data_IF_325462287218
#
_entry.id   IF_325462287218
#
_cell.length_a   1.000
_cell.length_b   1.000
_cell.length_c   1.000
_cell.angle_alpha   90.00
_cell.angle_beta   90.00
_cell.angle_gamma   90.00
#
_symmetry.space_group_name_H-M   'P 1'
#
loop_
_entity.id
_entity.type
_entity.pdbx_description
1 polymer ?
#
# COMPACT_ATOMS: atom_id res chain seq x y z
N UNK A 1 29.32 -52.28 -21.67
CA UNK A 1 29.24 -50.56 -21.25
C UNK A 1 29.29 -50.49 -23.08
N UNK A 2 28.08 -50.24 -23.27
CA UNK A 2 27.28 -49.51 -24.78
C UNK A 2 27.71 -48.05 -24.40
N UNK A 3 28.82 -47.51 -25.32
CA UNK A 3 29.06 -46.01 -25.12
C UNK A 3 27.93 -45.08 -26.22
N UNK A 4 26.86 -44.35 -25.42
CA UNK A 4 25.55 -43.21 -26.34
C UNK A 4 26.65 -42.52 -27.05
N UNK A 5 26.16 -42.66 -28.26
CA UNK A 5 26.30 -41.57 -29.31
C UNK A 5 26.49 -39.89 -29.11
N UNK A 6 27.15 -39.14 -29.06
CA UNK A 6 27.76 -37.64 -28.82
C UNK A 6 26.10 -36.95 -29.40
N UNK A 7 25.56 -36.63 -28.77
CA UNK A 7 23.81 -35.85 -28.94
C UNK A 7 24.65 -34.31 -29.82
N UNK A 8 24.18 -34.60 -31.56
CA UNK A 8 25.16 -33.27 -32.43
C UNK A 8 24.31 -32.18 -32.09
N UNK A 9 24.14 -31.05 -31.03
CA UNK A 9 23.69 -29.92 -30.93
C UNK A 9 23.38 -29.36 -32.41
N UNK A 10 21.56 -28.89 -32.59
CA UNK A 10 20.98 -28.61 -33.61
C UNK A 10 21.31 -27.09 -34.08
N UNK A 11 22.90 -26.26 -34.33
CA UNK A 11 23.33 -25.00 -34.29
C UNK A 11 22.09 -24.33 -35.55
N UNK A 12 21.50 -24.88 -36.10
CA UNK A 12 20.44 -24.10 -36.70
C UNK A 12 19.21 -23.44 -35.57
N UNK A 13 18.83 -24.19 -34.81
CA UNK A 13 17.53 -23.81 -33.81
C UNK A 13 18.39 -22.74 -32.87
N UNK A 14 19.81 -22.73 -32.70
CA UNK A 14 20.31 -22.15 -31.61
C UNK A 14 20.60 -20.87 -31.77
N UNK A 15 20.73 -20.50 -33.57
CA UNK A 15 20.60 -19.16 -34.54
C UNK A 15 19.31 -18.70 -34.75
N UNK A 16 18.23 -19.35 -34.67
CA UNK A 16 16.81 -19.08 -34.92
C UNK A 16 16.46 -18.67 -33.50
N UNK A 17 16.91 -18.89 -32.22
CA UNK A 17 16.62 -18.81 -30.71
C UNK A 17 17.58 -17.41 -30.89
N UNK A 18 18.46 -17.07 -31.01
CA UNK A 18 19.37 -16.00 -30.93
C UNK A 18 18.76 -14.80 -31.97
N UNK A 19 18.71 -14.82 -33.06
CA UNK A 19 17.73 -13.98 -34.08
C UNK A 19 16.40 -13.41 -33.36
N UNK A 20 15.88 -14.60 -32.92
CA UNK A 20 14.67 -13.74 -32.59
C UNK A 20 14.69 -13.28 -31.08
N UNK A 21 15.12 -13.01 -30.48
CA UNK A 21 15.78 -12.54 -28.80
C UNK A 21 16.37 -10.84 -29.50
N UNK A 22 17.50 -11.17 -30.96
CA UNK A 22 17.82 -9.72 -31.03
C UNK A 22 16.60 -8.60 -31.42
N UNK A 23 15.87 -9.51 -32.30
CA UNK A 23 14.55 -8.49 -32.98
C UNK A 23 13.26 -8.08 -32.11
N UNK A 24 13.92 -9.10 -30.45
CA UNK A 24 12.45 -8.21 -29.52
C UNK A 24 13.36 -7.15 -29.00
N UNK A 25 15.03 -7.24 -28.95
CA UNK A 25 15.15 -6.15 -27.89
C UNK A 25 15.37 -5.09 -29.11
N UNK A 26 15.68 -5.27 -29.89
CA UNK A 26 15.45 -4.06 -31.09
C UNK A 26 14.01 -3.65 -31.30
N UNK A 27 13.12 -4.06 -31.00
CA UNK A 27 11.91 -3.64 -31.00
C UNK A 27 11.80 -2.97 -29.50
N UNK A 28 11.86 -3.84 -28.56
CA UNK A 28 11.55 -2.67 -27.58
C UNK A 28 13.11 -1.98 -27.38
N UNK A 29 13.75 -0.94 -28.09
CA UNK A 29 14.28 0.06 -27.57
C UNK A 29 13.72 1.03 -28.78
N UNK A 30 12.66 0.95 -29.72
CA UNK A 30 12.24 1.98 -30.22
C UNK A 30 11.58 2.96 -29.26
N UNK A 31 11.96 3.93 -29.26
CA UNK A 31 11.68 5.53 -28.84
C UNK A 31 9.99 5.45 -29.09
N UNK A 32 9.31 5.91 -27.95
CA UNK A 32 7.71 6.23 -27.90
C UNK A 32 7.35 7.58 -29.65
N UNK A 33 6.86 6.92 -30.47
CA UNK A 33 6.32 7.90 -31.25
C UNK A 33 5.78 9.09 -30.60
N UNK A 34 5.86 10.43 -30.40
CA UNK A 34 5.12 11.42 -29.76
C UNK A 34 3.84 11.34 -30.25
N UNK A 35 3.11 11.09 -29.21
CA UNK A 35 1.43 11.21 -29.57
C UNK A 35 1.24 12.89 -29.43
N UNK A 36 0.89 12.86 -30.81
CA UNK A 36 0.15 14.36 -31.41
C UNK A 36 -1.13 14.85 -30.66
N UNK A 37 -1.26 15.30 -29.64
CA UNK A 37 -2.35 16.23 -28.56
C UNK A 37 -2.14 17.25 -29.01
N UNK A 38 -3.01 17.46 -30.65
CA UNK A 38 -3.61 18.89 -30.99
C UNK A 38 -4.84 19.17 -29.93
N UNK A 39 -5.04 20.21 -29.62
CA UNK A 39 -6.24 20.49 -28.81
C UNK A 39 -7.15 21.06 -29.63
N UNK A 40 -8.24 20.53 -29.90
CA UNK A 40 -9.62 20.88 -30.58
C UNK A 40 -10.41 21.99 -29.66
N UNK A 41 -9.85 23.06 -30.36
CA UNK A 41 -10.43 24.22 -30.31
C UNK A 41 -12.49 24.07 -30.40
N UNK A 42 -13.11 23.74 -29.18
CA UNK A 42 -14.50 23.98 -29.15
C UNK A 42 -14.30 25.51 -29.38
N UNK A 43 -15.02 25.97 -30.35
CA UNK A 43 -15.41 27.40 -30.86
C UNK A 43 -16.96 27.81 -30.10
N UNK A 44 -16.73 28.35 -29.16
CA UNK A 44 -18.06 29.12 -28.50
C UNK A 44 -18.67 29.80 -29.35
N UNK A 45 -20.18 29.13 -29.41
CA UNK A 45 -21.30 29.54 -30.32
C UNK A 45 -21.81 30.15 -29.34
N UNK A 46 -22.06 31.42 -29.17
CA UNK A 46 -23.06 32.52 -28.33
C UNK A 46 -24.31 32.34 -29.04
N UNK A 47 -25.03 31.83 -28.09
CA UNK A 47 -26.83 31.91 -28.30
C UNK A 47 -26.91 32.90 -27.12
N UNK A 48 -27.66 33.58 -27.66
CA UNK A 48 -28.40 34.75 -27.21
C UNK A 48 -30.01 34.53 -26.59
N UNK A 49 -30.13 33.90 -25.83
CA UNK A 49 -32.15 33.31 -24.97
C UNK A 49 -32.14 34.92 -24.54
N UNK A 50 -33.37 35.13 -24.60
CA UNK A 50 -34.10 36.62 -24.04
C UNK A 50 -34.60 36.02 -23.25
N UNK A 51 -34.43 37.05 -22.05
CA UNK A 51 -35.68 36.69 -20.67
C UNK A 51 -36.81 36.27 -20.80
N UNK A 52 -37.22 35.75 -20.27
CA UNK A 52 -38.91 34.95 -19.56
C UNK A 52 -39.30 35.71 -18.62
N UNK A 53 -39.60 36.69 -18.34
CA UNK A 53 -40.60 37.20 -16.88
C UNK A 53 -41.75 36.47 -16.32
N UNK A 54 -41.09 36.00 -15.27
CA UNK A 54 -42.23 35.50 -14.25
C UNK A 54 -41.91 34.19 -13.78
N UNK A 55 -40.75 33.44 -13.25
CA UNK A 55 -40.66 32.29 -12.80
C UNK A 55 -40.18 33.13 -11.62
N UNK A 56 -40.63 33.45 -10.19
CA UNK A 56 -40.67 33.43 -8.68
C UNK A 56 -39.72 32.07 -8.05
N UNK A 57 -37.70 32.14 -8.80
CA UNK A 57 -37.34 31.12 -8.05
C UNK A 57 -38.00 30.70 -6.77
N UNK A 58 -37.70 29.83 -5.75
CA UNK A 58 -37.15 29.32 -4.60
C UNK A 58 -36.72 30.03 -4.18
N UNK A 59 -36.99 30.55 -2.76
CA UNK A 59 -35.67 31.11 -1.84
C UNK A 59 -34.58 29.94 -1.50
N UNK A 60 -33.31 30.58 -2.51
CA UNK A 60 -32.23 29.13 -1.95
C UNK A 60 -32.12 29.30 -0.30
N UNK A 61 -31.96 28.10 0.12
CA UNK A 61 -32.32 27.86 1.29
C UNK A 61 -30.48 28.57 1.93
N UNK A 62 -29.74 29.47 3.20
CA UNK A 62 -29.56 29.96 3.81
C UNK A 62 -28.22 28.72 3.95
N UNK A 63 -26.85 28.88 3.22
CA UNK A 63 -26.11 27.98 2.95
C UNK A 63 -25.91 28.82 4.98
N UNK A 64 -25.42 27.82 5.74
CA UNK A 64 -24.72 27.68 6.75
C UNK A 64 -23.27 28.50 6.27
N UNK A 65 -22.59 29.25 7.04
CA UNK A 65 -21.49 30.42 6.40
C UNK A 65 -20.74 29.34 7.49
N UNK A 66 -20.67 27.93 7.89
CA UNK A 66 -19.65 27.29 8.49
C UNK A 66 -19.37 26.34 7.63
N UNK A 67 -19.96 26.47 6.52
CA UNK A 67 -19.94 25.32 5.15
C UNK A 67 -18.85 26.66 3.69
N UNK A 68 -17.55 26.95 4.59
CA UNK A 68 -17.14 27.44 3.48
C UNK A 68 -16.01 26.54 2.89
N UNK A 69 -16.14 26.49 1.54
CA UNK A 69 -15.93 25.87 0.23
C UNK A 69 -14.32 24.64 0.62
N UNK A 70 -15.11 23.73 0.85
CA UNK A 70 -14.06 22.94 2.06
C UNK A 70 -13.22 21.75 0.90
N UNK A 71 -13.05 22.31 -0.35
CA UNK A 71 -12.37 21.22 -1.45
C UNK A 71 -10.97 21.68 -1.47
N UNK A 72 -10.24 22.53 -0.61
CA UNK A 72 -9.41 23.15 -0.59
C UNK A 72 -8.47 21.82 -0.34
N UNK A 73 -8.68 20.75 -0.03
CA UNK A 73 -7.69 19.44 0.93
C UNK A 73 -6.36 19.58 -0.10
N UNK A 74 -6.54 19.98 -1.46
CA UNK A 74 -5.38 19.83 -1.87
C UNK A 74 -4.25 21.13 -2.32
N UNK A 75 -4.72 22.42 -1.36
CA UNK A 75 -3.88 23.31 -1.86
C UNK A 75 -2.76 23.26 -1.11
N UNK A 76 -1.81 24.03 -1.72
CA UNK A 76 -0.26 23.92 -1.34
C UNK A 76 0.24 23.34 0.29
N UNK A 77 1.25 22.72 0.58
CA UNK A 77 1.43 21.98 1.87
C UNK A 77 1.82 23.35 3.05
N UNK A 78 0.97 23.40 3.90
CA UNK A 78 1.38 24.18 4.81
C UNK A 78 2.78 24.04 5.29
N UNK A 79 3.31 25.19 5.78
CA UNK A 79 5.17 24.98 6.19
C UNK A 79 5.37 24.33 7.06
N UNK A 80 3.49 23.50 8.00
CA UNK A 80 3.65 23.13 8.85
C UNK A 80 2.71 22.24 8.95
N UNK A 81 2.44 20.59 9.03
CA UNK A 81 1.94 19.88 9.12
C UNK A 81 0.62 20.17 9.98
N UNK A 82 0.96 20.20 11.47
CA UNK A 82 0.17 20.89 12.26
C UNK A 82 -1.00 21.85 12.11
N UNK A 83 -0.77 22.74 11.14
CA UNK A 83 -1.46 23.74 10.25
C UNK A 83 -2.22 23.10 8.84
N UNK A 84 -1.43 22.40 8.48
CA UNK A 84 -2.02 21.62 6.91
C UNK A 84 -3.38 21.36 7.06
N UNK A 85 -4.21 20.48 8.08
CA UNK A 85 -5.28 20.27 8.05
C UNK A 85 -5.89 20.52 9.73
N UNK A 86 -7.69 20.71 9.77
CA UNK A 86 -8.11 21.20 10.76
C UNK A 86 -8.83 19.36 11.12
N UNK A 87 -9.53 19.85 12.53
CA UNK A 87 -9.46 18.53 13.13
C UNK A 87 -10.63 17.32 12.78
N UNK A 88 -11.29 18.41 11.99
CA UNK A 88 -12.40 17.88 11.03
C UNK A 88 -12.13 17.07 9.79
N UNK A 89 -10.55 17.44 9.09
CA UNK A 89 -10.05 16.86 7.83
C UNK A 89 -9.60 15.82 8.22
N UNK A 90 -8.40 15.38 9.71
CA UNK A 90 -7.80 14.25 10.32
C UNK A 90 -8.76 13.01 10.65
N UNK A 91 -10.59 13.49 10.87
CA UNK A 91 -11.58 12.58 11.07
C UNK A 91 -11.83 12.29 9.61
N UNK A 92 -12.04 13.05 8.82
CA UNK A 92 -12.17 12.43 7.45
C UNK A 92 -11.43 11.60 6.63
N UNK A 93 -10.31 11.91 6.67
CA UNK A 93 -8.81 11.13 6.25
C UNK A 93 -8.59 9.75 6.98
N UNK A 94 -8.68 9.94 8.21
CA UNK A 94 -8.69 8.77 8.90
C UNK A 94 -9.74 7.87 8.53
N UNK A 95 -11.47 7.94 8.23
CA UNK A 95 -12.16 7.81 8.10
C UNK A 95 -12.02 6.99 6.25
N UNK A 96 -11.53 7.77 5.44
CA UNK A 96 -11.02 7.17 3.86
C UNK A 96 -10.11 6.33 4.00
N UNK A 97 -9.05 6.45 4.63
CA UNK A 97 -7.76 5.35 4.33
C UNK A 97 -8.49 3.94 5.54
N UNK A 98 -9.33 4.06 6.61
CA UNK A 98 -9.75 3.03 6.73
C UNK A 98 -10.80 2.07 5.76
N UNK A 99 -11.53 2.96 5.34
CA UNK A 99 -12.28 2.42 3.91
C UNK A 99 -11.09 1.68 3.36
N UNK A 100 -10.38 2.42 2.72
CA UNK A 100 -9.62 2.12 1.42
C UNK A 100 -8.58 1.15 2.50
N UNK A 101 -8.41 0.78 3.86
CA UNK A 101 -7.62 -0.98 3.93
C UNK A 101 -8.56 -1.72 4.16
N UNK A 102 -9.77 -1.32 4.65
CA UNK A 102 -10.80 -2.81 4.38
C UNK A 102 -11.05 -3.03 3.16
N UNK A 103 -10.77 -2.15 2.12
CA UNK A 103 -11.35 -2.71 0.97
C UNK A 103 -10.10 -3.76 0.55
N UNK A 104 -8.78 -3.43 0.83
CA UNK A 104 -7.30 -3.69 0.25
C UNK A 104 -7.59 -5.15 1.46
N UNK A 105 -7.99 -5.37 2.43
CA UNK A 105 -8.28 -6.75 3.31
C UNK A 105 -9.21 -7.40 2.37
N UNK A 106 -10.15 -7.01 2.58
CA UNK A 106 -11.22 -7.48 2.52
C UNK A 106 -12.35 -7.84 0.77
N UNK A 107 -11.80 -6.70 -0.04
CA UNK A 107 -12.62 -6.70 -1.19
C UNK A 107 -11.97 -7.10 -2.71
N UNK A 108 -12.21 -7.45 -3.60
CA UNK A 108 -11.67 -7.15 -4.81
C UNK A 108 -12.37 -5.76 -5.58
N UNK A 109 -11.08 -5.20 -6.65
CA UNK A 109 -11.75 -3.38 -7.27
C UNK A 109 -13.21 -3.66 -7.53
N UNK A 110 -13.69 -3.42 -7.03
CA UNK A 110 -15.32 -3.26 -7.73
C UNK A 110 -16.98 -3.62 -7.10
N UNK A 111 -16.59 -4.32 -5.86
CA UNK A 111 -17.46 -4.10 -4.61
C UNK A 111 -17.13 -2.96 -3.76
N UNK A 112 -17.44 -1.52 -3.49
CA UNK A 112 -16.97 -1.07 -2.14
C UNK A 112 -17.86 -0.99 -1.24
N UNK A 113 -18.69 -2.11 -1.33
CA UNK A 113 -19.02 -2.90 -0.16
C UNK A 113 -18.47 -2.81 0.92
N UNK A 114 -18.36 -2.61 2.76
CA UNK A 114 -18.01 -2.82 3.45
C UNK A 114 -17.56 -4.77 3.65
N UNK A 115 -16.69 -4.94 4.71
CA UNK A 115 -16.09 -6.48 4.73
C UNK A 115 -17.00 -7.26 4.95
N UNK A 116 -16.98 -8.42 3.85
CA UNK A 116 -18.19 -8.92 3.76
C UNK A 116 -18.73 -10.21 5.19
N UNK A 117 -20.20 -9.55 4.82
CA UNK A 117 -20.77 -9.96 6.41
C UNK A 117 -20.74 -11.49 6.29
N UNK A 118 -20.61 -12.19 7.72
CA UNK A 118 -20.41 -13.41 7.97
C UNK A 118 -21.47 -14.44 6.98
N UNK A 119 -22.20 -14.02 6.55
CA UNK A 119 -23.61 -14.66 5.58
C UNK A 119 -23.19 -14.51 4.01
N UNK A 120 -22.10 -12.95 3.75
CA UNK A 120 -21.32 -13.42 2.49
C UNK A 120 -20.89 -14.01 2.21
N UNK A 121 -20.18 -14.22 3.14
CA UNK A 121 -18.68 -14.91 3.63
C UNK A 121 -19.03 -16.60 3.25
N UNK A 122 -20.16 -17.33 3.91
CA UNK A 122 -20.65 -18.16 3.72
C UNK A 122 -21.40 -18.68 2.63
N UNK A 123 -21.97 -17.96 1.89
CA UNK A 123 -22.01 -17.72 0.49
C UNK A 123 -21.13 -18.55 -0.27
N UNK A 124 -20.12 -17.33 0.08
CA UNK A 124 -19.37 -17.58 -1.25
C UNK A 124 -18.18 -18.84 -1.13
N UNK A 125 -18.32 -19.14 0.56
CA UNK A 125 -17.23 -20.50 0.52
C UNK A 125 -17.92 -21.42 0.22
N UNK A 126 -19.28 -21.84 0.02
CA UNK A 126 -20.68 -22.43 -0.61
C UNK A 126 -20.18 -22.53 -2.34
N UNK A 127 -20.11 -21.26 -2.76
CA UNK A 127 -20.00 -21.24 -4.11
C UNK A 127 -17.99 -21.79 -4.55
N UNK A 128 -17.29 -21.83 -3.59
CA UNK A 128 -16.15 -22.36 -3.72
C UNK A 128 -15.06 -21.23 -4.07
N UNK A 129 -15.14 -20.10 -3.85
CA UNK A 129 -14.37 -19.07 -4.02
C UNK A 129 -13.02 -18.84 -3.29
N UNK A 130 -11.91 -19.11 -3.27
CA UNK A 130 -10.59 -18.84 -2.60
C UNK A 130 -10.17 -17.93 -2.30
N UNK A 131 -10.92 -16.78 -2.36
CA UNK A 131 -10.82 -15.16 -2.23
C UNK A 131 -11.58 -15.34 -0.52
N UNK A 132 -12.78 -15.72 -0.79
CA UNK A 132 -13.82 -16.14 0.27
C UNK A 132 -12.76 -16.95 1.58
N UNK A 133 -12.05 -17.95 1.19
CA UNK A 133 -11.41 -18.94 2.16
C UNK A 133 -10.17 -17.83 2.54
N UNK A 134 -9.37 -16.83 1.87
CA UNK A 134 -8.80 -16.21 2.42
C UNK A 134 -9.15 -14.85 3.44
N UNK A 135 -10.24 -14.37 3.02
CA UNK A 135 -11.22 -13.05 4.18
C UNK A 135 -11.56 -13.87 5.56
N UNK A 136 -11.84 -15.19 5.16
CA UNK A 136 -12.34 -15.42 6.34
C UNK A 136 -11.15 -16.50 7.51
N UNK A 137 -9.83 -16.67 6.69
CA UNK A 137 -9.02 -16.80 7.74
C UNK A 137 -8.21 -15.70 8.09
N UNK A 138 -8.16 -14.22 7.42
CA UNK A 138 -7.55 -12.74 7.79
C UNK A 138 -8.72 -12.52 8.71
N UNK A 139 -10.51 -12.67 8.88
CA UNK A 139 -10.84 -11.99 9.82
C UNK A 139 -10.81 -12.96 11.57
N UNK A 140 -10.53 -14.04 10.84
CA UNK A 140 -10.53 -14.91 12.07
C UNK A 140 -8.92 -14.28 12.93
N UNK A 141 -8.02 -13.99 11.89
CA UNK A 141 -6.55 -13.62 13.04
C UNK A 141 -6.71 -12.39 13.21
N UNK A 142 -7.28 -11.19 12.21
CA UNK A 142 -8.08 -9.55 12.55
C UNK A 142 -8.49 -9.77 14.09
N UNK A 143 -8.94 -10.60 14.26
CA UNK A 143 -10.26 -10.88 15.84
C UNK A 143 -9.83 -11.58 17.19
N UNK A 144 -8.52 -12.53 16.43
CA UNK A 144 -7.42 -12.51 17.88
C UNK A 144 -6.89 -11.66 17.84
N UNK A 145 -6.45 -10.67 16.86
CA UNK A 145 -5.10 -9.89 17.06
C UNK A 145 -6.12 -9.12 18.22
N UNK A 146 -7.27 -8.52 17.86
CA UNK A 146 -8.03 -7.59 18.16
C UNK A 146 -8.46 -7.30 19.94
N UNK A 147 -8.37 -8.48 20.44
CA UNK A 147 -8.26 -9.62 21.90
C UNK A 147 -7.40 -8.89 22.72
N UNK A 148 -6.30 -8.54 21.98
CA UNK A 148 -4.91 -8.29 22.83
C UNK A 148 -4.89 -7.04 23.11
N UNK A 149 -5.55 -6.02 22.14
CA UNK A 149 -5.47 -4.69 22.16
C UNK A 149 -5.83 -3.82 23.85
N UNK A 150 -5.18 -3.18 24.40
CA UNK A 150 -5.57 -1.75 25.29
C UNK A 150 -6.65 -1.04 25.10
N UNK A 151 -7.88 -1.03 26.09
CA UNK A 151 -8.67 0.30 25.57
C UNK A 151 -8.08 1.95 26.59
N UNK A 152 -7.11 1.43 26.67
CA UNK A 152 -6.49 3.27 27.71
C UNK A 152 -5.49 3.16 26.33
N UNK A 153 -6.11 4.85 26.51
CA UNK A 153 -5.15 5.74 25.91
C UNK A 153 -4.97 6.53 26.93
N UNK A 154 -3.39 6.66 27.05
CA UNK A 154 -2.80 7.67 28.16
C UNK A 154 -3.22 9.13 28.27
N UNK A 155 -4.05 9.42 29.10
CA UNK A 155 -4.91 10.82 29.28
C UNK A 155 -3.26 11.55 29.66
N UNK A 156 -2.51 10.95 29.93
CA UNK A 156 -1.75 12.44 30.80
C UNK A 156 -0.99 12.66 29.58
N UNK A 157 -0.37 11.77 28.36
CA UNK A 157 0.56 12.27 27.19
C UNK A 157 -0.49 13.06 26.69
N UNK A 158 -1.82 13.74 26.45
CA UNK A 158 -2.46 14.92 25.73
C UNK A 158 -2.55 16.06 26.36
N UNK A 159 -1.81 15.99 27.90
CA UNK A 159 -2.08 16.91 28.39
C UNK A 159 -0.68 18.16 28.77
N UNK A 160 0.00 17.60 27.59
CA UNK A 160 1.63 18.53 27.63
C UNK A 160 1.77 18.89 26.25
N UNK A 161 0.50 19.04 25.82
CA UNK A 161 0.29 19.48 24.14
C UNK A 161 -0.20 21.01 24.23
N UNK A 162 -0.78 22.07 23.22
CA UNK A 162 -1.08 22.92 23.30
C UNK A 162 -2.59 22.99 22.88
N UNK A 163 -3.61 23.52 23.34
CA UNK A 163 -4.73 23.66 22.35
C UNK A 163 -4.94 22.88 21.16
N UNK A 164 -4.54 23.83 20.23
CA UNK A 164 -4.71 23.41 18.72
C UNK A 164 -3.94 21.33 19.16
N UNK A 165 -2.99 21.46 19.13
CA UNK A 165 -2.26 20.10 19.34
C UNK A 165 -3.13 19.03 19.70
N UNK A 166 -3.71 19.27 20.98
CA UNK A 166 -4.67 18.81 21.89
C UNK A 166 -5.75 17.76 21.02
N UNK A 167 -6.43 18.93 20.32
CA UNK A 167 -7.45 19.02 19.38
C UNK A 167 -7.33 18.07 18.30
N UNK A 168 -6.61 18.11 17.85
CA UNK A 168 -6.04 16.99 16.62
C UNK A 168 -5.55 15.67 17.20
N UNK A 169 -4.80 15.68 17.75
CA UNK A 169 -4.34 14.46 18.75
C UNK A 169 -6.03 13.50 19.13
N UNK A 170 -6.87 14.77 19.84
CA UNK A 170 -8.51 13.98 20.16
C UNK A 170 -8.55 13.49 18.93
N UNK A 171 -8.71 14.09 17.54
CA UNK A 171 -9.57 13.67 16.30
C UNK A 171 -9.51 12.57 15.49
N UNK A 172 -7.88 12.48 15.96
CA UNK A 172 -6.96 11.00 16.00
C UNK A 172 -7.84 9.92 16.82
N UNK A 173 -7.68 9.93 17.86
CA UNK A 173 -7.82 9.13 18.62
C UNK A 173 -9.35 8.93 18.24
N UNK A 174 -10.47 9.91 18.39
CA UNK A 174 -12.01 9.28 18.56
C UNK A 174 -12.02 8.93 17.04
N UNK A 175 -11.43 9.33 15.94
CA UNK A 175 -11.31 8.51 14.89
C UNK A 175 -11.41 6.59 15.00
N UNK A 176 -10.19 6.66 15.55
CA UNK A 176 -9.67 5.63 16.13
C UNK A 176 -10.53 4.64 17.17
N UNK A 177 -11.30 5.46 18.17
CA UNK A 177 -12.00 4.27 18.95
C UNK A 177 -13.10 4.38 17.96
N UNK A 178 -13.51 4.80 17.11
CA UNK A 178 -15.10 4.53 16.61
C UNK A 178 -14.80 3.31 15.55
N UNK A 179 -13.32 3.05 14.75
CA UNK A 179 -12.85 1.59 14.24
C UNK A 179 -12.29 0.86 15.04
N UNK A 180 -12.03 1.29 16.19
CA UNK A 180 -12.23 0.15 17.03
C UNK A 180 -13.66 -0.44 17.69
N UNK A 181 -14.53 0.27 17.58
CA UNK A 181 -15.98 0.23 17.77
C UNK A 181 -16.56 -0.72 16.70
N UNK A 182 -16.10 -0.47 15.80
CA UNK A 182 -16.68 -1.26 14.49
C UNK A 182 -16.00 -2.07 13.98
N UNK A 183 -14.72 -2.62 14.47
CA UNK A 183 -14.24 -4.01 14.21
C UNK A 183 -14.49 -4.67 15.26
N UNK A 184 -14.70 -4.61 16.88
CA UNK A 184 -15.03 -5.49 17.31
C UNK A 184 -16.67 -5.56 17.13
N UNK A 185 -17.16 -4.65 16.59
CA UNK A 185 -18.63 -5.20 16.32
C UNK A 185 -18.56 -6.32 15.04
N UNK A 186 -17.88 -6.02 13.98
CA UNK A 186 -17.78 -7.28 13.28
C UNK A 186 -16.52 -8.31 13.94
N UNK A 187 -16.17 -8.37 15.04
CA UNK A 187 -15.92 -9.66 15.18
C UNK A 187 -16.80 -10.26 16.35
N UNK A 188 -17.66 -9.44 17.13
CA UNK A 188 -19.01 -9.90 17.61
C UNK A 188 -19.75 -10.87 16.51
N UNK A 189 -19.73 -10.25 15.38
CA UNK A 189 -20.96 -10.81 14.41
C UNK A 189 -19.84 -12.12 13.83
N UNK A 190 -18.96 -12.13 13.59
CA UNK A 190 -18.11 -13.68 13.21
C UNK A 190 -18.20 -14.47 14.22
N UNK A 191 -17.74 -14.29 15.47
CA UNK A 191 -18.06 -14.83 16.44
C UNK A 191 -19.34 -15.96 16.68
N UNK A 192 -20.27 -14.94 16.39
CA UNK A 192 -21.85 -15.55 16.25
C UNK A 192 -22.09 -16.30 14.96
N UNK A 193 -21.17 -16.00 14.19
CA UNK A 193 -21.00 -17.02 12.97
C UNK A 193 -20.43 -18.21 12.76
N UNK A 194 -19.79 -18.27 13.42
CA UNK A 194 -18.16 -19.15 13.82
C UNK A 194 -18.52 -20.66 13.37
N UNK A 195 -19.44 -21.13 14.12
CA UNK A 195 -19.21 -22.60 13.64
C UNK A 195 -20.21 -22.53 11.93
N UNK A 196 -20.59 -21.90 11.62
CA UNK A 196 -21.18 -22.18 10.22
C UNK A 196 -20.25 -22.00 9.12
N UNK A 197 -19.43 -20.38 9.59
CA UNK A 197 -17.84 -20.51 8.97
C UNK A 197 -16.54 -21.75 8.51
N UNK A 198 -16.51 -22.25 9.91
CA UNK A 198 -15.63 -23.67 10.01
C UNK A 198 -16.45 -24.14 9.42
N UNK A 199 -17.75 -24.78 9.51
CA UNK A 199 -18.06 -26.05 8.34
C UNK A 199 -18.47 -25.45 7.37
N UNK A 200 -18.65 -24.07 6.46
CA UNK A 200 -18.53 -24.19 5.24
C UNK A 200 -17.04 -23.87 4.46
N UNK A 201 -15.71 -23.69 5.53
CA UNK A 201 -14.51 -24.12 4.85
C UNK A 201 -14.22 -25.57 4.85
N UNK A 202 -14.39 -26.32 5.97
CA UNK A 202 -14.62 -27.81 6.02
C UNK A 202 -14.73 -28.24 4.50
N UNK A 203 -16.60 -28.11 4.44
CA UNK A 203 -16.69 -28.18 3.05
C UNK A 203 -16.58 -28.30 1.86
N UNK A 204 -15.41 -27.04 1.49
CA UNK A 204 -14.43 -26.59 0.67
C UNK A 204 -13.10 -26.87 0.71
N UNK A 205 -12.72 -27.28 1.73
CA UNK A 205 -11.50 -27.95 1.99
C UNK A 205 -11.31 -29.58 1.40
N UNK A 206 -12.64 -29.89 1.91
CA UNK A 206 -13.34 -31.58 1.93
C UNK A 206 -13.09 -31.88 -0.01
N UNK A 207 -13.71 -30.44 -0.76
CA UNK A 207 -13.44 -30.57 -2.31
C UNK A 207 -11.75 -31.31 -2.18
N UNK A 208 -12.26 -32.03 -3.01
CA UNK A 208 -10.54 -32.97 -3.22
C UNK A 208 -9.20 -32.18 -3.95
N UNK A 209 -7.80 -32.46 -3.28
CA UNK A 209 -7.11 -31.82 -3.87
C UNK A 209 -7.00 -31.38 -5.36
N UNK A 210 -7.42 -32.66 -6.33
CA UNK A 210 -7.81 -33.27 -7.42
C UNK A 210 -8.55 -32.35 -8.54
N UNK A 211 -9.82 -31.68 -7.02
CA UNK A 211 -10.80 -30.42 -8.12
C UNK A 211 -10.27 -29.03 -7.71
N UNK A 212 -9.41 -29.15 -6.82
CA UNK A 212 -8.28 -27.54 -6.95
C UNK A 212 -7.40 -27.83 -7.79
N UNK A 213 -6.46 -29.01 -7.85
CA UNK A 213 -5.42 -28.91 -8.79
C UNK A 213 -6.40 -28.44 -10.00
N UNK A 214 -6.94 -29.38 -10.47
CA UNK A 214 -8.09 -29.36 -11.47
C UNK A 214 -8.76 -27.67 -11.75
N UNK A 215 -9.03 -27.12 -11.08
CA UNK A 215 -9.47 -26.13 -11.20
C UNK A 215 -8.21 -25.24 -11.76
N UNK A 216 -7.35 -25.42 -10.93
CA UNK A 216 -5.74 -24.29 -11.18
C UNK A 216 -5.84 -24.73 -12.49
N UNK A 217 -5.27 -25.78 -13.24
CA UNK A 217 -5.27 -26.46 -13.97
C UNK A 217 -5.99 -26.12 -15.27
N UNK A 218 -7.06 -25.96 -14.83
CA UNK A 218 -8.36 -25.45 -16.28
C UNK A 218 -8.04 -23.88 -16.06
N UNK A 219 -8.28 -23.23 -15.56
CA UNK A 219 -7.77 -21.77 -14.88
C UNK A 219 -6.55 -20.97 -15.53
N UNK A 220 -5.35 -21.80 -15.27
CA UNK A 220 -4.17 -21.92 -16.24
C UNK A 220 -4.19 -22.15 -17.24
N UNK A 221 -4.70 -23.47 -17.85
CA UNK A 221 -5.39 -24.05 -19.21
C UNK A 221 -3.74 -25.16 -19.41
N UNK A 222 -3.59 -26.13 -18.18
CA UNK A 222 -1.98 -26.69 -18.30
C UNK A 222 -2.92 -28.09 -19.10
N UNK A 223 -1.79 -28.85 -19.68
CA UNK A 223 -1.89 -30.23 -20.26
C UNK A 223 -1.30 -31.17 -19.45
N UNK A 224 -2.10 -32.07 -19.62
CA UNK A 224 -1.34 -33.25 -18.29
C UNK A 224 -0.19 -33.84 -18.80
N UNK A 225 0.33 -33.89 -17.84
CA UNK A 225 1.93 -34.88 -18.26
C UNK A 225 2.86 -34.21 -18.91
N UNK A 226 3.06 -32.68 -18.64
CA UNK A 226 4.45 -32.33 -19.38
C UNK A 226 5.72 -32.47 -18.96
N UNK A 227 6.80 -33.07 -19.47
CA UNK A 227 8.06 -33.19 -18.81
C UNK A 227 8.83 -31.62 -18.52
N UNK A 228 9.26 -31.05 -17.89
CA UNK A 228 9.65 -29.66 -17.21
C UNK A 228 8.70 -29.02 -17.21
N UNK A 229 7.34 -29.75 -15.89
CA UNK A 229 6.64 -28.95 -15.07
C UNK A 229 7.15 -27.82 -14.48
N UNK A 230 7.85 -28.18 -13.89
CA UNK A 230 8.42 -27.25 -12.94
C UNK A 230 9.05 -25.90 -13.91
N UNK A 231 9.25 -26.41 -14.74
CA UNK A 231 10.27 -25.22 -15.51
C UNK A 231 9.33 -24.16 -16.44
N UNK A 232 7.95 -25.25 -16.82
CA UNK A 232 6.85 -24.64 -17.34
C UNK A 232 6.01 -23.61 -16.21
N UNK A 233 5.91 -24.38 -15.13
CA UNK A 233 5.79 -23.49 -14.05
C UNK A 233 6.11 -22.23 -13.71
N UNK A 234 7.50 -22.33 -13.73
CA UNK A 234 8.51 -21.10 -13.31
C UNK A 234 8.31 -20.61 -15.00
N UNK A 235 7.60 -20.40 -15.54
CA UNK A 235 7.80 -19.98 -17.33
C UNK A 235 6.53 -18.91 -17.28
N UNK A 236 5.45 -19.60 -16.70
CA UNK A 236 3.72 -19.45 -16.76
C UNK A 236 3.50 -18.30 -15.34
N UNK A 237 4.42 -18.93 -14.07
CA UNK A 237 4.80 -17.77 -13.41
C UNK A 237 5.36 -16.57 -13.61
N UNK A 238 6.38 -16.62 -14.12
CA UNK A 238 7.23 -15.53 -14.70
C UNK A 238 6.13 -14.62 -15.80
N UNK A 239 5.54 -15.48 -16.95
CA UNK A 239 4.03 -14.69 -17.46
C UNK A 239 3.19 -14.35 -16.72
N UNK A 240 2.79 -14.84 -15.73
CA UNK A 240 1.40 -14.53 -14.64
C UNK A 240 2.24 -13.06 -13.93
N UNK A 241 3.42 -13.28 -13.92
CA UNK A 241 3.87 -11.60 -13.24
C UNK A 241 3.82 -11.09 -14.37
N UNK A 242 4.19 -10.97 -15.57
CA UNK A 242 3.89 -10.25 -16.72
C UNK A 242 2.45 -9.43 -16.71
N UNK A 243 1.74 -10.01 -16.35
CA UNK A 243 -0.05 -10.03 -16.63
C UNK A 243 -0.90 -8.85 -15.33
N UNK A 244 0.47 -8.44 -14.38
CA UNK A 244 0.21 -7.54 -13.53
C UNK A 244 -1.09 -8.32 -11.96
N UNK A 245 -1.39 -9.40 -12.48
CA UNK A 245 -2.05 -10.03 -11.18
C UNK A 245 -1.64 -10.71 -10.43
N UNK A 246 -0.61 -11.44 -9.42
CA UNK A 246 0.44 -11.63 -8.82
C UNK A 246 1.41 -11.17 -8.12
N UNK A 247 1.59 -10.25 -7.54
CA UNK A 247 2.86 -9.72 -6.60
C UNK A 247 3.36 -10.96 -5.83
N UNK A 248 2.65 -11.50 -4.94
CA UNK A 248 2.71 -12.67 -4.00
C UNK A 248 3.30 -13.76 -4.81
N UNK A 249 3.01 -14.16 -6.45
CA UNK A 249 4.14 -15.30 -6.93
C UNK A 249 5.54 -14.80 -6.92
N UNK A 250 5.38 -13.33 -7.72
CA UNK A 250 6.64 -12.97 -8.20
C UNK A 250 7.68 -13.00 -6.84
N UNK A 251 7.86 -12.44 -5.30
CA UNK A 251 7.70 -12.64 -3.88
C UNK A 251 8.51 -14.02 -3.51
N UNK A 252 7.39 -15.05 -3.54
CA UNK A 252 7.55 -16.25 -3.46
C UNK A 252 8.40 -16.56 -4.09
N UNK A 253 8.66 -16.92 -5.28
CA UNK A 253 9.38 -17.47 -6.07
C UNK A 253 11.02 -16.81 -6.11
N UNK A 254 10.79 -15.87 -5.61
CA UNK A 254 12.09 -14.86 -5.28
C UNK A 254 12.69 -15.04 -4.04
N UNK A 255 11.97 -15.44 -3.40
CA UNK A 255 12.23 -15.68 -1.70
C UNK A 255 13.21 -17.50 -1.83
N UNK A 256 11.95 -18.29 -2.69
CA UNK A 256 12.58 -19.52 -2.94
C UNK A 256 13.50 -19.95 -3.46
N UNK A 257 14.22 -19.07 -4.44
CA UNK A 257 15.11 -18.69 -5.12
C UNK A 257 16.85 -18.47 -4.11
N UNK A 258 16.29 -17.48 -3.29
CA UNK A 258 17.40 -17.27 -2.19
C UNK A 258 17.56 -18.39 -0.81
N UNK A 259 16.32 -19.06 -0.97
CA UNK A 259 16.52 -20.41 0.02
C UNK A 259 17.04 -21.70 -0.36
N UNK A 260 17.24 -21.50 -1.32
CA UNK A 260 18.25 -22.22 -2.47
C UNK A 260 20.03 -22.33 -1.87
N UNK A 261 20.39 -23.54 -2.00
CA UNK A 261 22.05 -23.25 -1.77
C UNK A 261 22.78 -22.96 -2.79
N UNK A 262 22.47 -21.87 -3.61
CA UNK A 262 23.01 -21.92 -4.99
C UNK A 262 23.19 -20.49 -4.49
N UNK A 263 24.34 -20.29 -5.02
CA UNK A 263 25.14 -18.46 -5.37
C UNK A 263 24.30 -18.48 -6.70
N UNK A 264 24.25 -18.79 -7.66
CA UNK A 264 23.73 -18.26 -9.24
C UNK A 264 22.00 -18.72 -8.92
N UNK A 265 21.08 -19.00 -8.04
CA UNK A 265 20.35 -18.87 -7.32
C UNK A 265 20.24 -17.55 -6.82
N UNK A 266 20.65 -17.43 -5.95
CA UNK A 266 20.88 -16.42 -4.83
C UNK A 266 20.55 -14.81 -5.58
N UNK A 267 21.59 -15.07 -6.43
CA UNK A 267 22.05 -13.90 -7.49
C UNK A 267 20.37 -13.36 -8.72
N UNK A 268 19.95 -14.50 -8.69
CA UNK A 268 18.61 -14.38 -9.77
C UNK A 268 17.57 -13.76 -8.73
N UNK A 269 17.42 -14.59 -7.53
CA UNK A 269 16.63 -13.80 -6.22
C UNK A 269 16.54 -12.51 -5.55
N UNK A 270 17.51 -12.35 -5.70
CA UNK A 270 17.89 -11.04 -5.31
C UNK A 270 17.47 -10.30 -6.37
N UNK A 271 18.13 -10.93 -7.71
CA UNK A 271 17.80 -9.69 -8.69
C UNK A 271 16.27 -9.28 -8.85
N UNK A 272 15.62 -10.26 -8.78
CA UNK A 272 13.82 -10.79 -9.17
C UNK A 272 13.25 -9.68 -7.90
N UNK A 273 13.70 -9.82 -6.21
CA UNK A 273 13.38 -8.74 -5.19
C UNK A 273 13.70 -7.68 -5.38
N UNK A 274 14.62 -7.46 -6.16
CA UNK A 274 14.96 -5.66 -6.46
C UNK A 274 14.17 -5.39 -7.58
N UNK A 275 14.11 -6.19 -8.54
CA UNK A 275 12.91 -5.59 -9.32
C UNK A 275 11.92 -5.74 -9.03
N UNK A 276 11.15 -6.18 -8.36
CA UNK A 276 9.53 -5.88 -7.58
C UNK A 276 9.62 -4.74 -6.97
N UNK A 277 10.53 -4.62 -6.09
CA UNK A 277 10.69 -3.28 -5.22
C UNK A 277 10.74 -1.94 -6.32
N UNK A 278 11.23 -2.25 -7.74
CA UNK A 278 11.74 -1.02 -8.24
C UNK A 278 10.09 -0.83 -8.70
N UNK A 279 9.24 -1.91 -9.17
CA UNK A 279 7.83 -1.71 -9.83
C UNK A 279 6.84 -1.23 -8.62
N UNK A 280 6.92 -1.58 -7.53
CA UNK A 280 5.89 -2.11 -6.68
C UNK A 280 6.77 -1.46 -4.99
N UNK A 281 5.97 0.40 -5.07
CA UNK A 281 6.74 0.60 -3.56
C UNK A 281 6.12 -0.58 -2.33
N UNK A 282 5.26 -1.34 -2.56
CA UNK A 282 4.92 -2.25 -1.45
C UNK A 282 6.05 -3.39 -1.02
N UNK A 283 6.96 -3.31 -2.01
CA UNK A 283 7.87 -4.36 -1.85
C UNK A 283 9.34 -3.91 -1.24
N UNK A 284 9.22 -2.36 -0.92
CA UNK A 284 10.78 -1.75 -0.51
C UNK A 284 11.30 -1.90 0.69
N UNK A 285 9.66 -1.91 1.86
CA UNK A 285 10.41 -2.41 3.18
C UNK A 285 10.69 -3.59 3.51
N UNK A 286 10.09 -4.36 2.31
CA UNK A 286 10.66 -6.18 2.84
C UNK A 286 11.63 -6.21 1.94
N UNK A 287 12.40 -5.47 0.91
CA UNK A 287 13.69 -5.21 0.02
C UNK A 287 14.57 -5.14 0.97
N UNK A 288 14.38 -3.35 2.37
CA UNK A 288 15.33 -3.37 2.79
C UNK A 288 15.41 -4.46 3.84
N UNK A 289 14.26 -4.86 4.67
CA UNK A 289 14.87 -5.71 5.40
C UNK A 289 15.51 -7.26 5.15
N UNK A 290 15.14 -7.69 3.95
CA UNK A 290 15.66 -8.43 3.29
C UNK A 290 17.52 -8.76 3.48
N UNK A 291 18.06 -7.37 2.96
CA UNK A 291 19.54 -6.93 2.80
C UNK A 291 19.68 -6.72 3.87
N UNK A 292 19.41 -6.15 4.99
CA UNK A 292 19.65 -5.58 6.68
C UNK A 292 20.15 -6.82 7.02
N UNK A 293 19.22 -7.86 6.86
CA UNK A 293 19.40 -8.82 7.78
C UNK A 293 19.41 -10.05 7.17
N UNK A 294 19.74 -10.02 5.70
CA UNK A 294 20.12 -11.49 5.13
C UNK A 294 19.05 -12.08 4.66
N UNK A 295 18.64 -13.31 3.95
CA UNK A 295 17.62 -14.28 3.70
C UNK A 295 18.25 -15.49 3.65
N UNK A 296 18.05 -16.98 3.75
CA UNK A 296 18.70 -17.76 3.56
C UNK A 296 20.04 -17.76 3.57
N UNK A 297 20.44 -18.14 2.32
CA UNK A 297 21.97 -17.94 2.10
C UNK A 297 22.20 -16.97 1.37
N UNK A 298 21.30 -15.72 1.55
CA UNK A 298 22.23 -14.10 1.17
C UNK A 298 22.87 -13.55 2.65
N UNK A 299 23.92 -13.53 2.28
CA UNK A 299 24.65 -12.54 3.84
C UNK A 299 23.61 -11.09 3.62
N UNK A 300 24.01 -10.45 4.76
CA UNK A 300 23.68 -9.05 5.22
C UNK A 300 24.45 -7.95 3.58
N UNK A 301 24.05 -6.85 3.47
CA UNK A 301 24.41 -6.08 2.18
C UNK A 301 23.78 -4.85 2.75
N UNK A 302 24.56 -4.36 3.78
CA UNK A 302 24.40 -3.12 4.40
C UNK A 302 24.41 -1.92 3.54
N UNK A 303 25.02 -1.52 2.66
CA UNK A 303 25.25 -0.86 1.47
C UNK A 303 24.31 -0.36 1.34
N UNK A 304 23.87 -2.02 0.46
CA UNK A 304 22.51 -1.68 -0.32
C UNK A 304 21.30 -1.28 0.36
N UNK A 305 21.32 -2.40 1.63
CA UNK A 305 20.00 -1.59 2.59
C UNK A 305 19.81 -0.79 2.88
N UNK A 306 21.21 0.19 3.10
CA UNK A 306 20.81 1.83 3.12
C UNK A 306 19.76 2.91 2.60
N UNK A 307 20.23 2.50 0.91
CA UNK A 307 19.55 2.87 0.14
C UNK A 307 17.86 3.08 -0.36
N UNK A 308 17.42 1.31 -0.23
CA UNK A 308 16.58 0.79 0.13
C UNK A 308 15.79 1.57 1.42
N UNK A 309 16.07 1.12 2.62
CA UNK A 309 15.66 1.41 3.90
C UNK A 309 15.40 3.55 3.78
N UNK A 310 16.01 3.96 3.08
CA UNK A 310 15.93 5.86 2.68
C UNK A 310 14.65 5.54 1.87
N UNK A 311 14.59 4.87 0.69
CA UNK A 311 13.39 5.04 0.14
C UNK A 311 11.89 4.09 0.64
N UNK A 312 12.36 3.11 1.70
CA UNK A 312 11.31 2.99 2.65
C UNK A 312 10.54 3.74 3.46
N UNK A 313 11.52 5.04 3.94
CA UNK A 313 11.19 6.20 4.74
C UNK A 313 10.28 6.90 3.82
N UNK A 314 10.85 7.13 2.92
CA UNK A 314 10.26 8.04 1.63
C UNK A 314 8.97 7.62 1.47
N UNK A 315 8.71 6.15 1.32
CA UNK A 315 7.05 5.61 1.44
C UNK A 315 6.24 5.50 2.34
N UNK A 316 6.96 5.99 3.65
CA UNK A 316 6.35 5.69 5.29
C UNK A 316 6.15 4.73 5.80
N UNK A 317 7.61 4.11 5.21
CA UNK A 317 7.63 2.69 6.40
C UNK A 317 8.21 2.97 7.80
N UNK A 318 7.32 2.32 9.09
CA UNK A 318 7.73 3.50 9.92
C UNK A 318 9.08 2.81 10.54
N UNK A 319 9.64 1.83 10.67
CA UNK A 319 10.85 1.34 11.16
C UNK A 319 12.35 1.80 10.46
N UNK A 320 11.52 1.80 8.87
CA UNK A 320 13.00 2.76 8.23
C UNK A 320 13.09 4.42 8.59
N UNK A 321 11.64 4.70 8.81
CA UNK A 321 11.60 6.53 9.28
C UNK A 321 12.53 6.41 10.50
N UNK A 322 12.13 6.02 11.36
CA UNK A 322 12.67 5.68 12.93
C UNK A 322 14.09 5.93 12.54
N UNK A 323 14.75 4.69 12.05
CA UNK A 323 15.96 4.96 10.94
C UNK A 323 16.45 6.32 10.80
N UNK A 324 15.48 6.69 10.03
CA UNK A 324 16.25 7.88 9.28
C UNK A 324 16.24 9.16 10.67
N UNK A 325 15.50 8.84 11.55
CA UNK A 325 15.12 10.00 12.30
C UNK A 325 16.59 9.72 13.49
N UNK A 326 16.67 8.59 13.93
CA UNK A 326 17.89 8.20 14.86
C UNK A 326 19.32 8.47 14.02
N UNK A 327 19.49 8.69 12.96
CA UNK A 327 20.40 8.94 11.81
C UNK A 327 20.54 10.59 11.88
N UNK A 328 19.37 11.19 11.81
CA UNK A 328 19.28 13.20 11.88
C UNK A 328 19.97 13.06 13.10
N UNK A 329 19.49 12.32 14.51
CA UNK A 329 19.66 12.83 15.48
C UNK A 329 21.42 12.82 16.02
N UNK A 330 21.64 11.74 15.59
CA UNK A 330 23.62 11.50 15.67
C UNK A 330 24.10 12.43 15.07
N UNK A 331 23.55 12.69 13.38
CA UNK A 331 24.36 14.20 12.86
C UNK A 331 23.91 15.09 13.26
N UNK A 332 23.22 15.38 14.18
CA UNK A 332 22.89 16.75 14.82
C UNK A 332 22.63 17.77 13.72
N UNK A 333 21.03 17.14 13.09
CA UNK A 333 20.77 17.74 12.43
C UNK A 333 19.38 18.23 12.76
N UNK A 334 18.99 19.40 13.19
CA UNK A 334 17.51 19.29 13.49
C UNK A 334 16.73 19.71 12.44
N UNK A 335 17.13 20.71 11.61
CA UNK A 335 16.19 20.93 10.64
C UNK A 335 16.00 19.47 9.93
N UNK A 336 16.56 18.41 9.71
CA UNK A 336 16.19 17.04 9.30
C UNK A 336 15.54 16.33 10.17
N UNK A 337 15.57 16.22 11.31
CA UNK A 337 14.94 15.72 12.33
C UNK A 337 13.35 16.36 12.24
N UNK A 338 13.51 17.50 12.17
CA UNK A 338 11.97 18.61 12.18
C UNK A 338 11.44 18.05 10.83
N UNK A 339 11.68 17.41 9.79
CA UNK A 339 11.76 17.24 8.56
C UNK A 339 11.18 16.00 8.76
N UNK A 340 11.24 14.96 9.13
CA UNK A 340 11.26 13.60 9.50
C UNK A 340 10.18 13.08 10.46
N UNK A 341 9.64 13.90 11.25
CA UNK A 341 8.95 13.96 12.11
C UNK A 341 7.47 14.81 11.28
N UNK A 342 7.84 15.83 10.86
CA UNK A 342 6.49 16.63 9.90
C UNK A 342 6.10 15.37 8.82
N UNK A 343 6.94 15.14 8.17
CA UNK A 343 6.74 14.02 7.61
C UNK A 343 5.72 12.67 8.28
N UNK A 344 6.46 12.42 9.43
CA UNK A 344 5.59 10.96 10.24
C UNK A 344 3.98 11.67 10.37
N UNK A 345 4.21 12.91 10.88
CA UNK A 345 3.08 13.73 11.37
C UNK A 345 1.95 13.99 10.10
N UNK A 346 2.60 14.63 8.84
CA UNK A 346 1.88 14.18 7.51
C UNK A 346 0.67 13.13 7.30
N UNK A 347 1.92 11.80 7.33
CA UNK A 347 1.39 10.46 6.95
C UNK A 347 -0.03 10.02 7.65
N UNK A 348 0.37 10.11 9.44
CA UNK A 348 -0.65 10.39 10.43
C UNK A 348 -2.21 10.95 9.66
N UNK A 349 -1.90 11.98 9.77
CA UNK A 349 -2.95 12.72 9.31
C UNK A 349 -3.72 12.48 8.25
N UNK A 350 -3.59 11.93 7.48
CA UNK A 350 -3.73 10.88 5.97
C UNK A 350 -4.42 9.61 6.38
N UNK A 351 -4.23 9.38 7.62
CA UNK A 351 -4.44 8.14 7.92
C UNK A 351 -3.66 6.17 7.62
N UNK A 352 -2.21 6.83 7.32
CA UNK A 352 -1.56 6.09 7.11
C UNK A 352 -1.13 4.97 7.90
N UNK A 353 -0.72 4.87 9.74
CA UNK A 353 -0.65 4.67 10.59
C UNK A 353 -2.11 4.42 11.53
N UNK A 354 -3.29 3.08 10.73
CA UNK A 354 -4.49 3.27 11.73
C UNK A 354 -4.57 2.10 11.94
N UNK A 355 -3.62 1.24 11.46
CA UNK A 355 -3.32 -0.59 11.91
C UNK A 355 -2.48 -0.95 13.18
N UNK A 356 -1.79 0.14 13.65
CA UNK A 356 -0.80 -0.18 14.65
C UNK A 356 -0.90 0.19 16.32
N UNK A 357 -2.02 -0.25 16.33
CA UNK A 357 -3.06 0.42 17.78
C UNK A 357 -2.19 0.66 18.97
N UNK A 358 -1.06 0.43 19.29
CA UNK A 358 -0.32 1.28 20.63
C UNK A 358 0.75 2.10 19.82
N UNK A 359 1.38 1.61 18.89
CA UNK A 359 2.49 2.34 18.91
C UNK A 359 1.71 4.30 17.89
N UNK A 360 0.97 4.24 17.52
CA UNK A 360 0.91 5.22 16.47
C UNK A 360 0.10 6.22 17.48
N UNK A 361 -0.71 6.33 18.44
CA UNK A 361 -0.91 7.63 19.21
C UNK A 361 0.33 7.93 20.14
N UNK A 362 0.96 7.38 20.75
CA UNK A 362 2.29 7.70 21.21
C UNK A 362 3.65 8.29 20.41
N UNK A 363 3.38 7.44 18.86
CA UNK A 363 4.86 8.17 17.99
C UNK A 363 3.72 9.48 17.73
N UNK A 364 2.49 9.60 17.65
CA UNK A 364 2.29 10.43 17.11
C UNK A 364 2.46 12.01 18.03
N UNK A 365 1.93 11.89 19.00
CA UNK A 365 2.03 12.54 20.22
C UNK A 365 3.89 12.71 20.09
N UNK A 366 4.59 11.91 20.01
CA UNK A 366 5.96 12.09 20.45
C UNK A 366 6.70 13.11 19.23
N UNK A 367 6.09 13.07 17.96
CA UNK A 367 6.33 13.93 17.05
C UNK A 367 5.90 15.18 16.76
N UNK A 368 4.49 15.43 17.52
CA UNK A 368 4.40 17.16 17.71
C UNK A 368 5.11 17.17 19.27
N UNK A 369 4.99 16.60 20.32
CA UNK A 369 6.21 17.15 21.20
C UNK A 369 7.59 17.32 20.60
N UNK A 370 8.39 16.41 19.78
CA UNK A 370 9.45 16.70 18.95
C UNK A 370 9.71 17.64 18.16
N UNK A 371 8.67 17.90 17.70
CA UNK A 371 8.28 19.48 16.10
C UNK A 371 8.39 20.60 17.13
N UNK A 372 7.36 20.68 18.19
CA UNK A 372 7.68 21.77 19.30
C UNK A 372 9.14 21.88 20.23
N UNK A 373 9.64 20.98 20.71
CA UNK A 373 10.89 20.95 20.75
C UNK A 373 12.15 21.26 19.96
N UNK A 374 11.78 21.12 18.76
CA UNK A 374 12.68 21.12 17.50
C UNK A 374 12.36 23.13 17.46
N UNK A 375 11.35 23.30 17.20
CA UNK A 375 10.70 24.56 16.62
C UNK A 375 11.95 25.53 17.69
N UNK A 376 11.71 25.25 19.23
CA UNK A 376 12.13 26.54 19.94
C UNK A 376 14.22 25.95 19.08
N UNK A 377 14.70 25.59 18.81
CA UNK A 377 16.11 25.67 18.86
C UNK A 377 16.40 25.32 17.29
N UNK A 378 15.28 25.78 16.03
CA UNK A 378 15.96 26.20 14.80
C UNK A 378 15.93 27.92 14.66
N UNK A 379 16.58 28.64 14.46
CA UNK A 379 16.55 29.54 13.90
C UNK A 379 15.89 30.17 12.82
N UNK A 380 15.45 30.65 12.15
CA UNK A 380 14.81 31.60 11.00
C UNK A 380 15.13 30.88 9.73
N UNK A 381 16.59 30.31 8.99
CA UNK A 381 17.21 29.89 7.96
C UNK A 381 16.86 28.61 8.63
N UNK A 382 17.08 27.92 9.37
CA UNK A 382 17.21 26.37 9.83
C UNK A 382 15.64 25.79 9.66
N UNK A 383 14.80 26.81 10.09
CA UNK A 383 13.49 26.32 9.76
C UNK A 383 12.77 26.37 9.03
N UNK A 384 13.30 27.50 7.48
CA UNK A 384 13.11 27.52 6.30
C UNK A 384 13.29 26.16 5.67
N UNK A 385 14.61 25.97 5.83
CA UNK A 385 15.40 24.91 5.32
C UNK A 385 14.34 23.57 5.56
N UNK A 386 14.34 23.07 6.95
CA UNK A 386 13.41 22.11 7.54
C UNK A 386 11.99 22.18 6.48
N UNK A 387 11.42 22.90 6.48
CA UNK A 387 10.03 23.26 5.76
C UNK A 387 10.33 23.35 4.28
N UNK A 388 11.30 23.10 4.14
CA UNK A 388 11.63 22.84 2.59
C UNK A 388 11.82 21.40 2.36
N UNK A 389 12.95 21.13 2.97
CA UNK A 389 12.88 19.78 2.82
C UNK A 389 11.26 18.75 3.43
N UNK A 390 10.72 19.24 4.06
CA UNK A 390 9.41 18.06 3.93
C UNK A 390 8.60 19.02 3.07
N UNK A 391 8.15 19.88 2.56
CA UNK A 391 7.64 20.16 1.57
C UNK A 391 8.43 19.37 0.18
N UNK A 392 9.62 19.29 0.13
CA UNK A 392 10.03 18.34 -1.22
C UNK A 392 9.60 16.94 -1.28
N UNK A 393 9.73 16.36 0.28
CA UNK A 393 9.10 14.93 0.36
C UNK A 393 7.80 14.57 0.25
N UNK A 394 6.98 15.73 0.77
CA UNK A 394 5.67 15.93 0.63
C UNK A 394 5.10 15.82 -1.08
N UNK A 395 6.02 16.63 -2.00
CA UNK A 395 5.79 16.47 -3.08
C UNK A 395 6.13 15.65 -4.04
N UNK A 396 7.09 15.23 -3.57
CA UNK A 396 7.83 14.29 -4.49
C UNK A 396 6.95 12.47 -3.82
N UNK A 397 6.72 12.16 -3.06
CA UNK A 397 6.64 10.57 -2.28
C UNK A 397 5.46 10.84 -1.35
N UNK A 398 4.60 11.79 -1.28
CA UNK A 398 2.98 11.92 -0.76
C UNK A 398 2.18 11.28 -1.11
N UNK A 399 2.23 11.06 -2.50
CA UNK A 399 0.98 9.90 -2.77
C UNK A 399 1.85 8.53 -3.16
N UNK A 400 2.73 8.47 -3.64
CA UNK A 400 3.42 7.06 -3.50
C UNK A 400 3.32 6.60 -2.33
N UNK A 401 3.72 7.19 -1.46
CA UNK A 401 3.63 6.80 0.28
C UNK A 401 1.87 6.46 0.48
N UNK A 402 1.31 7.01 0.18
CA UNK A 402 -0.39 6.61 0.64
C UNK A 402 -0.62 5.85 0.19
N UNK A 403 -0.59 5.67 -1.33
CA UNK A 403 -0.61 4.64 -2.01
C UNK A 403 0.17 3.14 -1.98
N UNK A 404 1.43 3.21 -1.07
CA UNK A 404 1.87 2.25 -0.77
C UNK A 404 0.99 1.67 0.98
N UNK A 405 1.27 3.10 1.97
CA UNK A 405 0.33 2.50 2.99
C UNK A 405 -1.07 2.39 2.86
N UNK A 406 -1.56 2.03 1.75
CA UNK A 406 -3.03 2.04 1.89
C UNK A 406 -3.91 2.96 2.15
N UNK A 407 -3.71 4.55 2.55
CA UNK A 407 -4.59 5.27 3.03
C UNK A 407 -4.85 6.13 2.08
N UNK A 408 -4.75 6.38 0.48
CA UNK A 408 -5.72 6.92 -0.50
C UNK A 408 -6.41 6.50 -0.66
N UNK A 409 -7.92 7.20 -1.04
CA UNK A 409 -8.66 7.03 -1.48
C UNK A 409 -8.39 6.54 -3.18
N UNK A 410 -8.58 5.21 -3.77
CA UNK A 410 -7.96 5.73 -4.96
C UNK A 410 -9.05 6.29 -5.85
N UNK A 411 -8.75 7.26 -6.14
CA UNK A 411 -9.35 8.81 -7.21
C UNK A 411 -10.31 7.59 -8.20
N UNK A 412 -11.27 7.72 -7.75
CA UNK A 412 -12.76 6.89 -7.97
C UNK A 412 -12.59 7.25 -9.66
N UNK A 413 -12.50 6.74 -10.28
CA UNK A 413 -12.36 7.10 -11.83
C UNK A 413 -14.17 7.77 -12.04
N UNK A 414 -13.63 9.25 -11.67
CA UNK A 414 -15.56 9.66 -11.87
C UNK A 414 -15.52 9.67 -13.36
N UNK A 415 -16.33 8.87 -12.87
CA UNK A 415 -17.44 8.11 -14.57
C UNK A 415 -17.96 9.25 -15.00
#
# INVERSE_FOLDING_TARGET
MRSSPPTRINYPVLLGVVALHAALFAWALRPPRPHDNAPARRAAATATAAPVPGATAPAKPAQDPDEADDDDADRAPADDPRRAFTPQQWRRNHATAAQAQDQRLYGAPGNRAAAPTPAALIQALGRGETAAATAAAGLQEDCEALAALPEQVDAVLLQELDARTQALARASLDARLQRLAQRRQRCADWRAARAAIDAARRAYAARSDADAFEALRTQLQLEPNTPGLLQRLRDELQALWQSQSQRRVGRTLALQLLADDGDAQNAIGLRLLLQLAERDDADVEFVAAVLAQGYGHLPPQPALAASWQRRAADLGADAAIDAQLAQAEVQTTPAQAWAWHAWRVWLNAHGCYVDTPRADDALLIGDLGALRGLDARLDASARRDAAAAYRERVERHGARARAARGCDAEPGEAG
#
